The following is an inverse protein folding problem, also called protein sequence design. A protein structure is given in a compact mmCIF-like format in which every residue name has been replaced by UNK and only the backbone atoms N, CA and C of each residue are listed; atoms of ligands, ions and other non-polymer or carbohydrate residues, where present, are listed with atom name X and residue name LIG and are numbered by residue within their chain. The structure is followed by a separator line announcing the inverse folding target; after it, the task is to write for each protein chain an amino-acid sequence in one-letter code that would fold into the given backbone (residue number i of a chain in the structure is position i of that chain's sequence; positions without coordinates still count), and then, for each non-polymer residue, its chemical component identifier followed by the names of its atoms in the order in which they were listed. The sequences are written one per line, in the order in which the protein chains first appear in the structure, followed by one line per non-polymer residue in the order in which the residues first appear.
data_IF_094955550815
#
_entry.id   IF_094955550815
#
_cell.length_a   1.000
_cell.length_b   1.000
_cell.length_c   1.000
_cell.angle_alpha   90.00
_cell.angle_beta   90.00
_cell.angle_gamma   90.00
#
_symmetry.space_group_name_H-M   'P 1'
#
loop_
_entity.id
_entity.type
_entity.pdbx_description
1 polymer ?
#
# COMPACT_ATOMS: atom_id res chain seq x y z
N UNK A 1 -59.62 -2.50 -10.79
CA UNK A 1 -59.63 -4.01 -11.55
C UNK A 1 -59.10 -3.78 -12.55
N UNK A 2 -57.97 -4.69 -12.94
CA UNK A 2 -57.04 -4.95 -14.35
C UNK A 2 -56.74 -3.92 -15.35
N UNK A 3 -55.67 -3.38 -14.88
CA UNK A 3 -54.99 -2.81 -16.28
C UNK A 3 -53.79 -2.48 -15.73
N UNK A 4 -53.47 -1.73 -14.25
CA UNK A 4 -52.19 -1.25 -14.26
C UNK A 4 -51.26 -2.52 -13.32
N UNK A 5 -51.46 -3.40 -13.33
CA UNK A 5 -50.78 -4.68 -12.64
C UNK A 5 -49.85 -5.63 -13.57
N UNK A 6 -50.37 -5.27 -15.08
CA UNK A 6 -49.44 -6.06 -16.09
C UNK A 6 -48.03 -5.42 -16.57
N UNK A 7 -48.15 -4.34 -16.31
CA UNK A 7 -47.46 -3.45 -17.25
C UNK A 7 -46.18 -3.69 -16.49
N UNK A 8 -45.95 -3.69 -15.19
CA UNK A 8 -44.16 -3.37 -14.12
C UNK A 8 -44.19 -4.83 -13.92
N UNK A 9 -44.72 -5.91 -14.49
CA UNK A 9 -44.00 -7.39 -14.43
C UNK A 9 -43.18 -7.40 -15.68
N UNK A 10 -43.64 -6.60 -16.75
CA UNK A 10 -42.70 -7.07 -18.26
C UNK A 10 -41.66 -6.13 -17.99
N UNK A 11 -41.30 -5.46 -16.97
CA UNK A 11 -39.74 -4.19 -16.95
C UNK A 11 -39.04 -5.35 -16.26
N UNK A 12 -39.29 -5.86 -15.07
CA UNK A 12 -38.27 -6.33 -13.82
C UNK A 12 -38.01 -8.04 -15.10
N UNK A 13 -38.60 -8.51 -15.36
CA UNK A 13 -38.04 -9.57 -16.59
C UNK A 13 -37.25 -9.14 -17.02
N UNK A 14 -37.23 -8.34 -18.03
CA UNK A 14 -36.44 -8.42 -19.24
C UNK A 14 -34.63 -7.02 -18.21
N UNK A 15 -34.93 -6.87 -17.16
CA UNK A 15 -33.40 -6.17 -16.86
C UNK A 15 -32.80 -7.27 -16.03
N UNK A 16 -33.41 -9.02 -15.91
CA UNK A 16 -33.17 -9.85 -15.11
C UNK A 16 -32.15 -10.21 -16.42
N UNK A 17 -32.69 -10.50 -17.31
CA UNK A 17 -31.83 -11.29 -18.66
C UNK A 17 -30.54 -10.62 -19.25
N UNK A 18 -30.66 -9.41 -19.00
CA UNK A 18 -29.60 -8.65 -19.62
C UNK A 18 -28.10 -8.70 -18.85
N UNK A 19 -28.38 -9.01 -17.44
CA UNK A 19 -27.13 -9.99 -16.71
C UNK A 19 -26.30 -10.88 -16.74
N UNK A 20 -27.40 -11.85 -17.95
CA UNK A 20 -26.31 -12.70 -17.82
C UNK A 20 -26.34 -13.08 -19.04
N UNK A 21 -25.81 -12.39 -20.11
CA UNK A 21 -25.40 -12.67 -21.32
C UNK A 21 -24.33 -11.34 -21.56
N UNK A 22 -23.28 -11.21 -20.85
CA UNK A 22 -21.49 -10.54 -21.63
C UNK A 22 -20.70 -11.16 -20.53
N UNK A 23 -20.87 -12.14 -20.06
CA UNK A 23 -19.89 -13.20 -19.79
C UNK A 23 -19.41 -14.35 -20.64
N UNK A 24 -18.37 -14.11 -21.05
CA UNK A 24 -17.94 -14.50 -22.21
C UNK A 24 -16.42 -14.84 -22.43
N UNK A 25 -15.37 -14.60 -21.02
CA UNK A 25 -14.17 -15.01 -21.12
C UNK A 25 -13.94 -15.82 -19.35
N UNK A 26 -13.84 -16.75 -18.88
CA UNK A 26 -12.64 -17.45 -18.32
C UNK A 26 -11.83 -16.38 -17.19
N UNK A 27 -12.42 -17.41 -16.03
CA UNK A 27 -11.57 -17.92 -14.47
C UNK A 27 -11.63 -16.56 -13.80
N UNK A 28 -12.82 -16.46 -12.61
CA UNK A 28 -11.85 -15.65 -11.07
C UNK A 28 -13.07 -16.38 -10.47
N UNK A 29 -12.98 -16.03 -9.31
CA UNK A 29 -13.49 -16.65 -7.93
C UNK A 29 -14.87 -15.82 -7.41
N UNK A 30 -15.62 -16.91 -6.45
CA UNK A 30 -16.71 -15.75 -6.51
C UNK A 30 -16.84 -13.81 -5.52
N UNK A 31 -17.11 -13.10 -5.66
CA UNK A 31 -17.12 -12.18 -5.42
C UNK A 31 -18.08 -11.74 -3.78
N UNK A 32 -16.98 -10.92 -3.32
CA UNK A 32 -17.89 -10.53 -2.06
C UNK A 32 -18.95 -9.73 -1.76
N UNK A 33 -19.26 -9.47 -3.37
CA UNK A 33 -21.06 -8.53 -3.86
C UNK A 33 -22.04 -9.78 -3.86
N UNK A 34 -22.27 -10.82 -3.79
CA UNK A 34 -23.14 -11.72 -3.67
C UNK A 34 -23.67 -11.52 -2.20
N UNK A 35 -22.76 -11.79 -1.27
CA UNK A 35 -23.29 -11.99 0.02
C UNK A 35 -23.76 -10.35 0.79
N UNK A 36 -23.08 -9.28 0.29
CA UNK A 36 -23.84 -8.08 0.86
C UNK A 36 -25.34 -8.11 0.42
N UNK A 37 -25.57 -8.68 -1.20
CA UNK A 37 -27.30 -8.63 -1.74
C UNK A 37 -28.11 -9.75 -0.82
N UNK A 38 -27.35 -10.26 -0.60
CA UNK A 38 -28.62 -11.40 -0.03
C UNK A 38 -28.99 -11.04 1.47
N UNK A 39 -27.86 -10.20 2.34
CA UNK A 39 -28.02 -9.78 3.38
C UNK A 39 -29.26 -8.46 3.64
N UNK A 40 -29.25 -7.90 2.32
CA UNK A 40 -29.98 -6.94 2.40
C UNK A 40 -31.68 -7.53 1.58
N UNK A 41 -31.38 -8.53 1.25
CA UNK A 41 -32.96 -8.99 1.02
C UNK A 41 -33.47 -9.74 2.58
N UNK A 42 -32.97 -10.19 3.11
CA UNK A 42 -32.85 -10.40 4.42
C UNK A 42 -33.91 -9.72 5.81
N UNK A 43 -32.94 -8.44 5.51
CA UNK A 43 -33.72 -7.24 6.10
C UNK A 43 -34.75 -6.83 6.01
N UNK A 44 -34.92 -6.63 4.82
CA UNK A 44 -36.08 -6.12 4.06
C UNK A 44 -37.36 -7.17 4.61
N UNK A 45 -37.19 -8.23 4.31
CA UNK A 45 -38.41 -9.19 4.63
C UNK A 45 -38.51 -9.38 6.36
N UNK A 46 -37.54 -8.95 7.13
CA UNK A 46 -37.82 -8.93 8.39
C UNK A 46 -38.51 -7.37 8.84
N UNK A 47 -38.43 -6.68 8.54
CA UNK A 47 -39.04 -5.07 8.65
C UNK A 47 -40.28 -4.65 7.90
N UNK A 48 -40.85 -5.48 7.32
CA UNK A 48 -42.14 -5.52 6.63
C UNK A 48 -42.89 -6.56 7.42
N UNK A 49 -42.72 -7.55 8.34
CA UNK A 49 -43.80 -8.61 9.46
C UNK A 49 -43.60 -7.60 10.89
N UNK A 50 -43.22 -6.39 10.87
CA UNK A 50 -43.36 -6.40 12.07
C UNK A 50 -44.23 -4.90 12.17
N UNK A 51 -44.50 -4.42 10.91
CA UNK A 51 -45.32 -3.29 10.71
C UNK A 51 -47.04 -3.29 10.87
N UNK A 52 -47.61 -4.35 10.90
CA UNK A 52 -48.94 -4.73 10.57
C UNK A 52 -49.63 -5.47 11.96
N UNK A 53 -48.94 -5.39 13.56
CA UNK A 53 -49.90 -5.32 14.60
C UNK A 53 -49.85 -4.54 15.52
N UNK A 54 -50.92 -4.18 15.75
CA UNK A 54 -51.46 -3.66 17.17
C UNK A 54 -51.01 -2.82 17.87
N UNK A 55 -51.55 -1.43 17.89
CA UNK A 55 -52.21 -0.41 18.66
C UNK A 55 -52.80 -1.32 19.42
N UNK A 56 -52.40 -1.00 21.02
CA UNK A 56 -53.09 -0.92 21.98
C UNK A 56 -52.70 -1.12 23.68
N UNK A 57 -52.19 -0.13 24.49
CA UNK A 57 -52.64 0.20 25.56
C UNK A 57 -51.32 -0.25 26.66
N UNK A 58 -50.69 0.42 27.40
CA UNK A 58 -50.36 0.71 28.34
C UNK A 58 -49.92 -0.20 29.41
N UNK A 59 -48.97 0.33 30.49
CA UNK A 59 -48.39 -0.72 31.95
C UNK A 59 -47.34 -1.17 31.66
N UNK A 60 -46.25 -1.20 32.20
CA UNK A 60 -45.36 -0.45 33.41
C UNK A 60 -44.90 -2.33 34.16
N UNK A 61 -43.75 -2.08 34.84
CA UNK A 61 -43.21 -3.13 35.80
C UNK A 61 -42.22 -4.13 35.07
N UNK A 62 -41.24 -4.17 34.92
CA UNK A 62 -40.02 -4.32 36.01
C UNK A 62 -40.13 -5.96 36.64
N UNK A 63 -39.14 -6.79 36.09
CA UNK A 63 -38.12 -7.43 36.27
C UNK A 63 -38.27 -8.49 37.05
N UNK A 64 -37.32 -9.36 37.71
CA UNK A 64 -36.99 -10.62 38.44
C UNK A 64 -37.37 -12.14 38.11
N UNK A 65 -36.80 -12.73 37.35
CA UNK A 65 -36.27 -14.26 38.04
C UNK A 65 -37.43 -15.00 37.11
N UNK A 66 -36.38 -16.12 36.55
CA UNK A 66 -37.36 -17.61 36.65
C UNK A 66 -36.87 -18.27 34.96
N UNK A 67 -36.58 -18.93 34.45
CA UNK A 67 -36.22 -20.14 34.47
C UNK A 67 -34.67 -20.85 33.67
N UNK A 68 -33.63 -21.39 35.07
CA UNK A 68 -32.79 -22.28 34.55
C UNK A 68 -33.95 -23.47 34.06
N UNK A 69 -33.87 -23.83 32.92
CA UNK A 69 -33.56 -25.73 32.47
C UNK A 69 -33.37 -26.10 31.14
N UNK A 70 -32.07 -26.30 31.52
CA UNK A 70 -32.06 -27.82 30.54
C UNK A 70 -32.17 -28.20 28.99
N UNK A 71 -30.55 -28.54 28.36
CA UNK A 71 -30.21 -29.60 27.53
C UNK A 71 -28.71 -29.76 27.38
N UNK A 72 -28.66 -30.38 28.15
CA UNK A 72 -27.40 -31.38 28.05
C UNK A 72 -27.22 -32.50 27.47
N UNK A 73 -26.53 -32.67 26.19
CA UNK A 73 -26.36 -34.08 25.65
C UNK A 73 -27.27 -34.49 24.49
N UNK A 74 -26.89 -34.04 23.22
CA UNK A 74 -26.66 -34.88 21.87
C UNK A 74 -25.40 -34.80 20.93
N UNK A 75 -24.67 -35.17 21.76
CA UNK A 75 -23.61 -36.32 20.29
C UNK A 75 -23.06 -35.56 19.45
N UNK A 76 -21.62 -35.71 19.68
CA UNK A 76 -21.05 -36.06 18.12
C UNK A 76 -21.25 -35.67 16.38
N UNK A 77 -20.45 -35.34 15.87
CA UNK A 77 -20.23 -34.81 14.98
C UNK A 77 -20.65 -33.14 14.01
N UNK A 78 -18.98 -32.45 14.59
CA UNK A 78 -19.13 -31.10 13.93
C UNK A 78 -17.98 -31.60 13.42
N UNK A 79 -17.42 -32.12 12.96
CA UNK A 79 -16.19 -31.94 11.43
C UNK A 79 -15.63 -30.38 12.10
N UNK A 80 -14.48 -30.27 12.48
CA UNK A 80 -13.75 -29.11 12.66
C UNK A 80 -13.75 -27.98 11.26
N UNK A 81 -14.76 -26.93 11.73
CA UNK A 81 -14.36 -25.88 10.91
C UNK A 81 -12.75 -24.77 11.77
N UNK A 82 -11.75 -25.85 10.74
CA UNK A 82 -10.54 -24.37 10.83
C UNK A 82 -11.38 -23.49 10.16
N UNK A 83 -10.93 -22.59 11.03
CA UNK A 83 -11.37 -21.00 10.66
C UNK A 83 -9.47 -21.15 9.97
N UNK A 84 -9.72 -21.38 9.00
CA UNK A 84 -8.51 -20.81 7.83
C UNK A 84 -8.52 -19.20 8.13
N UNK A 85 -7.92 -18.72 9.35
CA UNK A 85 -7.55 -17.47 9.22
C UNK A 85 -6.91 -17.07 8.24
N UNK A 86 -7.07 -16.11 7.58
CA UNK A 86 -6.19 -15.75 5.98
C UNK A 86 -5.15 -15.17 6.87
N UNK A 87 -3.93 -15.89 7.35
CA UNK A 87 -3.14 -15.63 7.69
C UNK A 87 -2.54 -15.15 6.88
N UNK A 88 -2.16 -13.76 6.50
CA UNK A 88 -1.85 -12.71 5.17
C UNK A 88 -0.44 -13.31 5.36
N UNK A 89 0.47 -13.81 4.07
CA UNK A 89 1.17 -14.23 3.73
C UNK A 89 2.91 -13.38 4.75
N UNK A 90 3.41 -14.15 5.26
CA UNK A 90 4.45 -13.61 6.15
C UNK A 90 5.85 -12.67 5.26
N UNK A 91 5.44 -11.61 5.14
CA UNK A 91 6.37 -10.52 4.19
C UNK A 91 7.52 -10.83 5.33
N UNK A 92 9.13 -11.51 5.15
CA UNK A 92 9.88 -11.60 5.42
C UNK A 92 11.46 -11.65 4.93
N UNK A 93 12.63 -10.78 4.81
CA UNK A 93 13.84 -10.75 4.51
C UNK A 93 14.76 -10.39 5.27
N UNK A 94 16.00 -11.05 5.56
CA UNK A 94 17.13 -10.83 6.41
C UNK A 94 16.85 -9.82 7.45
N UNK A 95 15.88 -10.71 8.29
CA UNK A 95 14.88 -10.78 9.72
C UNK A 95 14.42 -9.46 9.27
N UNK A 96 14.09 -8.74 8.29
CA UNK A 96 13.41 -7.43 8.75
C UNK A 96 11.86 -8.03 8.35
N UNK A 97 10.64 -7.27 8.55
CA UNK A 97 9.09 -7.87 8.36
C UNK A 97 8.63 -6.98 7.69
N UNK A 98 6.98 -7.04 7.89
CA UNK A 98 6.03 -5.98 7.61
C UNK A 98 5.83 -5.28 8.82
N UNK A 99 5.91 -6.08 10.27
CA UNK A 99 5.74 -5.23 11.42
C UNK A 99 7.35 -4.52 12.12
N UNK A 100 7.95 -5.20 11.57
CA UNK A 100 9.38 -4.29 11.34
C UNK A 100 10.71 -3.83 10.26
N UNK A 101 9.94 -3.07 9.43
CA UNK A 101 10.36 -3.06 7.69
C UNK A 101 11.91 -2.19 8.20
N UNK A 102 12.41 -1.77 9.25
CA UNK A 102 13.72 -1.20 9.17
C UNK A 102 14.64 -1.67 10.55
N UNK A 103 15.85 -1.74 9.98
CA UNK A 103 17.04 -1.98 10.86
C UNK A 103 17.87 -0.77 11.17
N UNK A 104 17.76 0.12 11.72
CA UNK A 104 18.78 0.96 12.38
C UNK A 104 20.55 0.55 13.12
N UNK A 105 21.51 0.53 12.34
CA UNK A 105 22.92 0.63 13.21
C UNK A 105 23.35 2.07 13.09
N UNK A 106 23.18 2.42 14.70
CA UNK A 106 23.64 4.03 14.75
C UNK A 106 25.45 4.14 15.09
N UNK A 107 25.95 2.53 15.19
CA UNK A 107 27.49 2.97 15.14
C UNK A 107 28.11 2.87 14.06
N UNK A 108 26.99 2.17 12.67
CA UNK A 108 27.62 2.30 11.46
C UNK A 108 27.05 3.18 10.61
N UNK A 109 25.96 4.11 11.54
CA UNK A 109 25.77 5.31 10.45
C UNK A 109 25.07 4.86 9.21
N UNK A 110 24.18 3.21 9.44
CA UNK A 110 22.97 2.69 8.43
C UNK A 110 21.70 2.57 8.77
N UNK A 111 20.91 2.83 8.03
CA UNK A 111 20.01 2.04 7.79
C UNK A 111 18.79 1.05 6.82
N UNK A 112 19.19 0.01 7.45
CA UNK A 112 18.58 -1.08 6.32
C UNK A 112 16.83 -1.12 6.18
N UNK A 113 16.39 -1.52 4.96
CA UNK A 113 14.82 -0.96 4.94
C UNK A 113 14.50 -2.59 3.91
N UNK A 114 13.39 -3.18 4.41
CA UNK A 114 12.76 -3.76 3.60
C UNK A 114 11.87 -2.92 2.49
N UNK A 115 11.65 -4.03 1.29
CA UNK A 115 11.58 -3.38 0.21
C UNK A 115 11.29 -4.49 -0.63
N UNK A 116 10.03 -4.47 -2.09
CA UNK A 116 9.47 -5.31 -3.03
C UNK A 116 10.23 -4.73 -4.14
N UNK A 117 10.75 -4.99 -5.38
CA UNK A 117 10.71 -4.84 -6.35
C UNK A 117 9.83 -4.93 -7.47
N UNK A 118 9.09 -3.72 -7.88
CA UNK A 118 8.38 -3.57 -8.84
C UNK A 118 9.09 -3.32 -10.66
N UNK A 119 8.03 -4.87 -11.00
CA UNK A 119 9.26 -5.11 -12.24
C UNK A 119 8.42 -3.79 -13.64
N UNK A 120 7.60 -3.26 -13.30
CA UNK A 120 7.48 -2.75 -14.46
C UNK A 120 8.29 -1.63 -14.94
N UNK A 121 8.74 -1.13 -13.64
CA UNK A 121 10.24 -0.24 -14.05
C UNK A 121 11.65 -0.42 -13.94
N UNK A 122 11.59 -1.58 -14.89
CA UNK A 122 12.52 -2.36 -15.40
C UNK A 122 12.54 -2.00 -16.90
N UNK A 123 11.27 -1.60 -17.59
CA UNK A 123 10.77 -1.27 -18.30
C UNK A 123 10.43 0.50 -18.45
N UNK A 124 9.68 0.24 -18.13
CA UNK A 124 9.26 2.29 -17.98
C UNK A 124 9.98 3.06 -17.04
N UNK A 125 10.07 4.10 -17.43
CA UNK A 125 10.62 5.28 -16.44
C UNK A 125 9.78 5.70 -15.81
N UNK A 126 10.45 6.01 -14.10
CA UNK A 126 9.96 7.10 -13.51
C UNK A 126 10.85 8.09 -12.40
N UNK A 127 10.21 8.85 -11.57
CA UNK A 127 11.21 9.43 -10.86
C UNK A 127 11.09 8.87 -9.22
N UNK A 128 10.21 8.11 -8.92
CA UNK A 128 9.85 7.52 -7.73
C UNK A 128 11.02 6.13 -7.76
N UNK A 129 12.13 6.34 -6.55
CA UNK A 129 12.99 5.20 -6.13
C UNK A 129 12.38 4.37 -5.67
N UNK A 130 11.67 5.24 -4.12
CA UNK A 130 11.13 3.94 -3.28
C UNK A 130 10.01 4.51 -2.44
N UNK A 131 8.67 4.07 -2.65
CA UNK A 131 7.51 4.80 -2.28
C UNK A 131 6.95 3.62 -1.27
N UNK A 132 6.53 3.93 0.10
CA UNK A 132 5.99 3.39 1.12
C UNK A 132 4.90 2.67 0.13
N UNK A 133 4.33 1.56 -0.02
CA UNK A 133 3.75 0.59 -1.07
C UNK A 133 2.04 1.28 -0.26
N UNK A 134 1.59 1.39 0.64
CA UNK A 134 0.45 1.84 0.93
C UNK A 134 -0.03 3.21 0.77
N UNK A 135 1.50 4.33 0.33
CA UNK A 135 0.94 5.75 0.31
C UNK A 135 0.60 5.65 -1.10
N UNK A 136 -0.08 6.89 -1.81
CA UNK A 136 -0.90 6.77 -2.96
C UNK A 136 -0.42 6.85 -4.47
N UNK A 137 1.16 6.60 -4.21
CA UNK A 137 2.00 6.78 -5.19
C UNK A 137 2.82 5.28 -4.98
N UNK A 138 2.81 4.73 -4.51
CA UNK A 138 3.46 3.56 -4.17
C UNK A 138 3.94 2.63 -4.84
N UNK A 139 2.73 2.53 -6.30
CA UNK A 139 2.75 1.46 -7.03
C UNK A 139 3.49 2.30 -8.38
N UNK A 140 3.87 3.49 -8.23
CA UNK A 140 4.96 4.40 -9.16
C UNK A 140 6.18 4.11 -8.78
N UNK A 141 6.61 3.45 -7.91
CA UNK A 141 8.24 3.27 -7.78
C UNK A 141 9.07 1.76 -8.13
N UNK A 142 10.03 1.86 -8.53
CA UNK A 142 10.59 0.84 -8.91
C UNK A 142 10.77 -0.36 -7.61
N UNK A 143 10.83 0.15 -5.93
CA UNK A 143 11.01 -0.23 -5.00
C UNK A 143 9.97 0.31 -4.18
N UNK A 144 9.25 -0.90 -3.96
CA UNK A 144 7.64 -0.89 -3.13
C UNK A 144 8.51 -0.49 -1.49
N UNK A 145 8.42 0.26 -0.58
CA UNK A 145 8.78 0.18 0.63
C UNK A 145 8.30 -0.12 2.02
N UNK A 146 8.33 -0.74 2.40
CA UNK A 146 7.65 -1.51 3.88
C UNK A 146 7.66 -0.39 4.96
N UNK A 147 8.51 0.58 5.08
CA UNK A 147 7.95 1.03 6.26
C UNK A 147 7.56 2.83 5.67
N UNK A 148 7.25 3.89 6.82
CA UNK A 148 6.29 4.67 6.41
C UNK A 148 7.31 5.68 6.60
N UNK A 149 7.54 7.09 5.75
CA UNK A 149 7.68 8.02 5.60
C UNK A 149 8.46 8.37 7.30
N UNK A 150 7.65 8.93 8.15
CA UNK A 150 8.01 9.06 9.65
C UNK A 150 8.82 8.39 10.24
N UNK A 151 8.37 6.93 10.10
CA UNK A 151 9.72 5.81 10.83
C UNK A 151 10.54 5.70 9.67
N UNK A 152 11.03 5.62 8.88
CA UNK A 152 12.33 6.00 7.91
C UNK A 152 12.87 7.58 8.10
N UNK A 153 12.00 8.56 8.14
CA UNK A 153 12.99 10.16 8.76
C UNK A 153 13.25 9.85 10.20
N UNK A 154 12.69 9.53 11.00
CA UNK A 154 13.55 9.27 12.70
C UNK A 154 14.29 8.00 12.21
N UNK A 155 14.71 7.03 11.79
CA UNK A 155 15.42 6.11 11.79
C UNK A 155 16.57 6.62 11.11
N UNK A 156 16.79 7.41 9.96
CA UNK A 156 17.72 8.13 9.31
C UNK A 156 18.80 9.02 10.59
N UNK A 157 17.35 9.77 10.97
CA UNK A 157 17.62 10.36 12.41
C UNK A 157 18.46 9.75 13.48
N UNK A 158 18.21 8.79 13.92
CA UNK A 158 18.68 7.71 14.95
C UNK A 158 19.96 7.20 14.38
N UNK A 159 19.87 7.40 12.91
CA UNK A 159 21.83 6.60 12.66
C UNK A 159 22.57 7.65 12.22
N UNK A 160 22.34 9.19 12.54
CA UNK A 160 23.17 10.31 12.83
C UNK A 160 22.83 11.30 11.53
N UNK A 161 21.70 11.00 10.97
CA UNK A 161 21.81 11.88 9.95
C UNK A 161 20.99 13.17 10.18
N UNK A 162 21.69 14.76 9.25
CA UNK A 162 21.28 15.66 9.70
C UNK A 162 20.12 15.49 8.73
N UNK A 163 19.05 16.43 8.47
CA UNK A 163 17.90 16.76 7.07
C UNK A 163 17.97 17.78 7.32
N UNK A 164 18.07 18.23 5.21
CA UNK A 164 18.13 19.49 4.63
C UNK A 164 17.11 20.39 4.78
N UNK A 165 15.61 19.94 4.86
CA UNK A 165 14.78 20.84 5.19
C UNK A 165 14.49 21.96 3.72
N UNK A 166 15.49 22.25 2.98
CA UNK A 166 15.75 23.67 2.06
C UNK A 166 14.84 23.41 1.43
N UNK A 167 13.88 22.43 1.07
CA UNK A 167 12.67 22.56 -0.89
C UNK A 167 11.29 22.89 0.19
N UNK A 168 11.09 23.75 -0.54
CA UNK A 168 9.51 23.89 -0.40
C UNK A 168 8.49 23.79 -1.79
N UNK A 169 7.26 23.70 -1.72
CA UNK A 169 6.72 24.33 -2.80
C UNK A 169 6.66 24.92 -3.64
N UNK A 170 6.77 26.15 -3.60
CA UNK A 170 7.63 27.29 -3.80
C UNK A 170 9.09 27.52 -4.52
N UNK A 171 9.86 26.59 -4.04
CA UNK A 171 11.41 26.39 -4.58
C UNK A 171 11.39 25.47 -5.13
N UNK A 172 10.83 24.57 -5.57
CA UNK A 172 11.35 23.25 -6.02
C UNK A 172 11.54 23.05 -6.93
N UNK A 173 11.65 23.89 -7.92
CA UNK A 173 11.89 23.77 -9.44
C UNK A 173 14.07 24.47 -9.31
N UNK A 174 13.97 25.12 -8.53
CA UNK A 174 15.15 25.99 -8.24
C UNK A 174 16.08 25.36 -7.69
N UNK A 175 15.41 24.36 -6.58
CA UNK A 175 16.44 24.09 -5.60
C UNK A 175 16.88 22.71 -5.58
N UNK A 176 18.01 22.94 -5.39
CA UNK A 176 18.71 21.29 -4.95
C UNK A 176 18.22 21.05 -3.51
N UNK A 177 17.86 19.77 -3.35
CA UNK A 177 17.68 18.91 -1.71
C UNK A 177 19.61 19.07 -1.25
N UNK A 178 19.25 19.46 -0.19
CA UNK A 178 20.29 19.42 0.96
C UNK A 178 20.35 18.57 1.87
N UNK A 179 21.19 17.99 2.82
CA UNK A 179 21.14 17.01 4.13
C UNK A 179 22.20 16.32 3.51
N UNK A 180 22.74 15.61 4.61
CA UNK A 180 23.64 13.93 4.92
C UNK A 180 23.37 13.47 3.31
N UNK A 181 24.85 13.55 3.10
CA UNK A 181 24.50 12.33 1.54
C UNK A 181 24.99 10.87 1.86
N UNK A 182 23.78 10.05 1.39
CA UNK A 182 23.42 9.09 1.61
C UNK A 182 24.47 8.05 0.25
N UNK A 183 25.00 7.10 0.70
CA UNK A 183 25.69 5.62 0.13
C UNK A 183 24.21 5.20 -0.21
N UNK A 184 23.82 4.66 -1.16
CA UNK A 184 22.53 3.33 -0.82
C UNK A 184 22.99 2.57 -1.87
N UNK A 185 22.74 1.29 -1.53
CA UNK A 185 23.11 -0.11 -1.55
C UNK A 185 21.69 -0.88 -1.69
N UNK A 186 21.99 -2.19 -2.48
CA UNK A 186 20.57 -3.05 -2.09
C UNK A 186 21.15 -4.59 -2.59
N UNK A 187 20.83 -5.17 -1.92
CA UNK A 187 20.78 -6.61 -1.87
C UNK A 187 19.34 -7.61 -1.83
N UNK A 188 19.50 -8.82 -2.42
CA UNK A 188 18.25 -9.43 -2.42
C UNK A 188 18.95 -11.23 -2.57
N UNK A 189 17.69 -12.03 -2.30
CA UNK A 189 18.43 -13.46 -2.35
C UNK A 189 18.54 -14.14 -3.73
N UNK A 190 20.24 -14.54 -3.75
CA UNK A 190 20.84 -15.46 -4.32
C UNK A 190 21.35 -13.91 -5.71
N UNK A 191 21.43 -12.68 -4.76
CA UNK A 191 22.54 -11.55 -5.28
C UNK A 191 23.93 -12.33 -5.71
N UNK A 192 24.74 -12.04 -6.45
CA UNK A 192 26.09 -12.31 -6.27
C UNK A 192 27.05 -11.21 -5.75
N UNK A 193 26.48 -9.84 -5.30
CA UNK A 193 26.69 -8.90 -4.43
C UNK A 193 26.02 -8.14 -3.94
N UNK A 194 26.23 -7.45 -2.85
CA UNK A 194 25.38 -6.06 -2.80
C UNK A 194 25.75 -4.87 -4.07
N UNK A 195 24.75 -4.14 -4.57
CA UNK A 195 25.18 -3.22 -5.65
C UNK A 195 24.70 -1.96 -5.00
N UNK A 196 25.75 -0.82 -5.60
CA UNK A 196 25.40 0.58 -5.47
C UNK A 196 23.25 1.17 -6.16
N UNK A 197 23.11 2.06 -5.43
CA UNK A 197 21.84 2.34 -6.55
C UNK A 197 22.41 2.69 -7.91
N UNK A 198 23.38 3.36 -8.31
CA UNK A 198 24.19 4.03 -9.41
C UNK A 198 24.18 2.55 -10.28
N UNK A 199 24.26 1.12 -10.08
CA UNK A 199 24.55 -0.28 -10.42
C UNK A 199 22.94 -0.70 -10.80
N UNK A 200 21.77 -0.81 -9.93
CA UNK A 200 20.51 -0.94 -9.90
C UNK A 200 19.95 0.34 -10.76
N UNK A 201 19.90 1.28 -10.59
CA UNK A 201 19.20 2.57 -11.64
C UNK A 201 20.14 3.20 -12.59
N UNK A 202 19.22 3.15 -13.55
CA UNK A 202 19.79 3.99 -15.14
C UNK A 202 19.43 4.92 -15.16
N UNK A 203 20.25 6.26 -15.21
CA UNK A 203 20.22 7.31 -15.40
C UNK A 203 20.29 7.68 -17.20
N UNK A 204 19.61 8.18 -17.42
CA UNK A 204 19.87 8.02 -19.23
C UNK A 204 20.91 9.03 -19.96
N UNK A 205 21.36 10.46 -18.65
CA UNK A 205 22.11 11.07 -18.70
C UNK A 205 23.49 10.48 -18.17
N UNK A 206 24.02 9.12 -17.73
CA UNK A 206 24.68 8.66 -17.55
C UNK A 206 25.63 9.15 -16.08
N UNK A 207 24.57 10.27 -15.24
CA UNK A 207 24.93 11.01 -14.22
C UNK A 207 25.10 10.61 -13.40
N UNK A 208 25.69 10.36 -12.02
CA UNK A 208 25.83 9.73 -10.28
C UNK A 208 24.56 10.18 -10.11
N UNK A 209 24.05 9.32 -8.88
CA UNK A 209 22.66 9.58 -8.42
C UNK A 209 23.47 10.60 -7.37
N UNK A 210 23.34 11.67 -6.55
CA UNK A 210 23.49 12.64 -5.19
C UNK A 210 22.40 12.55 -4.36
N UNK A 211 22.63 11.42 -3.76
CA UNK A 211 21.30 11.00 -2.43
C UNK A 211 21.18 11.68 -0.96
N UNK A 212 20.66 12.35 -0.78
CA UNK A 212 20.43 13.33 0.60
C UNK A 212 19.30 13.26 0.99
N UNK A 213 19.31 13.16 2.53
CA UNK A 213 18.47 13.33 3.68
C UNK A 213 17.95 14.64 3.64
N UNK A 214 17.04 14.86 2.93
CA UNK A 214 16.01 16.24 2.67
C UNK A 214 15.31 16.08 3.73
N UNK A 215 14.61 15.16 4.52
CA UNK A 215 14.19 15.53 5.76
C UNK A 215 12.36 15.71 5.56
N UNK A 216 11.78 16.70 4.81
CA UNK A 216 10.73 17.18 4.09
C UNK A 216 9.55 16.25 4.82
N UNK A 217 9.72 16.48 6.49
CA UNK A 217 8.87 15.34 6.92
C UNK A 217 7.27 15.67 6.99
N UNK A 218 7.13 16.99 7.07
CA UNK A 218 6.03 17.74 6.83
C UNK A 218 5.29 17.41 5.74
N UNK A 219 5.50 17.82 4.60
CA UNK A 219 5.12 17.88 3.55
C UNK A 219 5.10 16.03 2.69
N UNK A 220 5.75 15.80 3.79
CA UNK A 220 5.29 13.98 3.39
C UNK A 220 3.91 13.58 3.86
N UNK A 221 3.87 13.81 5.28
CA UNK A 221 2.98 13.96 6.35
C UNK A 221 1.59 14.15 5.44
N UNK A 222 1.49 15.46 5.15
CA UNK A 222 0.58 16.25 4.35
C UNK A 222 -0.18 15.46 2.81
N UNK A 223 0.78 15.32 1.84
CA UNK A 223 0.80 15.07 1.02
C UNK A 223 -0.11 13.46 0.91
N UNK A 224 0.55 12.59 1.70
CA UNK A 224 0.31 10.93 1.79
C UNK A 224 0.52 10.30 0.42
N UNK A 225 1.87 11.29 0.09
CA UNK A 225 2.31 10.22 -1.18
C UNK A 225 2.97 8.96 -1.01
N UNK A 226 3.44 9.09 0.06
CA UNK A 226 4.48 7.63 0.74
C UNK A 226 6.17 8.03 0.08
N UNK A 227 5.96 8.92 -0.91
CA UNK A 227 7.41 9.31 -0.96
C UNK A 227 8.67 8.74 -0.33
N UNK A 228 9.34 8.00 -0.44
CA UNK A 228 11.24 7.74 1.04
C UNK A 228 12.07 8.18 -0.09
N UNK A 229 11.85 8.03 -1.48
CA UNK A 229 13.22 8.26 -2.26
C UNK A 229 13.16 8.82 -3.32
N UNK A 230 13.50 10.04 -4.04
CA UNK A 230 12.89 10.31 -5.08
C UNK A 230 14.30 10.46 -6.02
N UNK A 231 13.93 10.26 -7.54
CA UNK A 231 15.25 10.44 -8.04
C UNK A 231 15.78 11.43 -9.11
N UNK A 232 14.56 13.08 -8.31
CA UNK A 232 15.32 14.15 -8.31
C UNK A 232 14.55 14.35 -7.18
N UNK A 233 15.30 16.29 -6.92
CA UNK A 233 14.94 16.98 -5.63
C UNK A 233 13.70 16.78 -5.61
N UNK A 234 12.89 16.71 -4.59
CA UNK A 234 11.30 16.82 -4.16
C UNK A 234 11.47 17.27 -2.98
N UNK A 235 10.08 18.29 -2.57
CA UNK A 235 9.88 19.01 -1.86
C UNK A 235 9.19 17.70 -0.30
N UNK A 236 8.96 16.44 -1.18
CA UNK A 236 7.96 15.98 -0.83
C UNK A 236 8.90 14.30 -0.07
N UNK A 237 9.91 13.90 -0.47
CA UNK A 237 10.49 12.38 -0.50
C UNK A 237 11.57 12.94 0.69
N UNK A 238 11.50 12.21 1.62
CA UNK A 238 12.76 11.74 2.92
C UNK A 238 13.92 11.76 2.32
N UNK A 239 14.33 10.89 1.41
CA UNK A 239 15.55 11.16 0.53
C UNK A 239 15.27 11.77 -0.58
N UNK A 240 16.13 12.63 -1.60
CA UNK A 240 16.46 12.99 -3.07
C UNK A 240 16.93 12.96 -3.91
N UNK A 241 17.41 12.67 -5.02
CA UNK A 241 18.75 12.79 -5.39
C UNK A 241 18.93 14.55 -6.02
N UNK A 242 20.02 15.00 -5.44
CA UNK A 242 20.51 16.61 -5.68
C UNK A 242 21.06 16.69 -7.23
N UNK A 243 21.16 15.94 -8.43
CA UNK A 243 21.33 16.08 -9.33
C UNK A 243 20.65 16.61 -10.11
N UNK A 244 19.67 16.53 -9.66
CA UNK A 244 18.34 17.21 -10.42
C UNK A 244 17.43 17.54 -9.67
N UNK A 245 17.12 19.34 -10.14
CA UNK A 245 16.14 19.67 -9.70
C UNK A 245 14.70 19.45 -9.75
N UNK A 246 13.73 19.15 -9.39
CA UNK A 246 12.04 18.84 -8.83
C UNK A 246 11.60 19.00 -10.42
N UNK A 247 10.84 18.61 -10.99
CA UNK A 247 10.50 18.10 -12.67
C UNK A 247 11.17 18.01 -13.77
N UNK A 248 12.40 17.35 -13.18
CA UNK A 248 13.74 17.39 -14.00
C UNK A 248 12.96 16.03 -15.15
N UNK A 249 12.25 14.95 -14.09
CA UNK A 249 11.79 13.78 -15.25
C UNK A 249 10.41 13.96 -15.96
N UNK A 250 9.33 14.60 -14.96
CA UNK A 250 7.77 14.25 -15.91
C UNK A 250 7.33 15.81 -16.03
N UNK A 251 8.29 16.78 -15.90
CA UNK A 251 7.85 18.17 -16.74
C UNK A 251 8.57 18.56 -17.40
N UNK A 252 10.35 18.59 -17.46
CA UNK A 252 10.92 18.65 -18.74
C UNK A 252 11.57 17.76 -19.50
N UNK A 253 11.67 16.79 -19.16
CA UNK A 253 11.85 15.02 -19.78
C UNK A 253 13.19 15.58 -20.10
N UNK A 254 14.08 16.30 -19.10
CA UNK A 254 15.65 16.46 -18.85
C UNK A 254 16.40 14.81 -18.59
N UNK A 255 15.73 14.48 -17.84
CA UNK A 255 16.54 12.93 -17.43
C UNK A 255 14.74 11.74 -17.15
N UNK A 256 15.32 10.57 -17.71
CA UNK A 256 14.69 9.29 -17.42
C UNK A 256 15.03 8.54 -16.71
N UNK A 257 14.56 7.70 -15.91
CA UNK A 257 15.07 6.87 -14.79
C UNK A 257 14.37 5.61 -15.06
N UNK A 258 15.14 4.42 -14.61
CA UNK A 258 14.51 3.12 -14.79
C UNK A 258 15.55 1.88 -14.05
N UNK A 259 14.80 1.06 -13.42
CA UNK A 259 15.44 0.09 -13.18
C UNK A 259 16.79 -0.94 -13.94
N UNK A 260 17.54 -1.14 -13.92
CA UNK A 260 18.46 -1.89 -14.60
C UNK A 260 18.23 -3.46 -14.66
N UNK A 261 17.34 -3.45 -15.53
CA UNK A 261 17.05 -5.00 -16.18
C UNK A 261 17.91 -6.16 -16.03
N UNK A 262 19.74 -5.85 -16.23
CA UNK A 262 20.28 -6.53 -16.96
C UNK A 262 20.95 -6.95 -14.92
N UNK A 263 20.49 -6.48 -14.19
CA UNK A 263 21.15 -6.34 -12.78
C UNK A 263 19.94 -6.78 -11.63
N UNK A 264 18.44 -5.92 -11.50
CA UNK A 264 17.87 -6.30 -10.63
C UNK A 264 16.81 -7.90 -10.81
N UNK A 265 16.68 -7.96 -10.14
CA UNK A 265 15.60 -9.29 -9.70
C UNK A 265 14.44 -9.31 -10.72
N UNK A 266 13.62 -10.17 -10.70
CA UNK A 266 12.20 -10.57 -11.22
C UNK A 266 11.50 -9.48 -10.38
N UNK A 267 10.41 -9.05 -11.17
CA UNK A 267 9.12 -8.46 -10.31
C UNK A 267 8.91 -9.48 -8.60
N UNK A 268 8.22 -8.50 -8.14
CA UNK A 268 7.84 -8.76 -6.47
C UNK A 268 9.00 -9.71 -5.64
N UNK A 269 10.33 -9.71 -5.82
CA UNK A 269 11.32 -9.75 -5.32
C UNK A 269 11.45 -9.05 -4.39
N UNK A 270 11.53 -9.84 -3.09
CA UNK A 270 11.96 -8.95 -1.80
C UNK A 270 13.49 -8.54 -1.42
N UNK A 271 13.80 -7.43 -1.23
CA UNK A 271 15.22 -7.18 -1.30
C UNK A 271 15.13 -6.17 0.61
N UNK A 272 16.15 -6.17 0.47
CA UNK A 272 16.96 -4.93 1.55
C UNK A 272 17.42 -3.47 0.99
N UNK A 273 17.27 -2.58 0.84
CA UNK A 273 18.10 -1.52 0.43
C UNK A 273 18.79 -0.87 2.21
N UNK A 274 20.09 -0.22 2.15
CA UNK A 274 20.63 0.01 3.18
C UNK A 274 21.48 1.65 3.00
N UNK A 275 20.78 2.37 3.43
CA UNK A 275 21.04 3.61 3.52
C UNK A 275 22.45 4.05 4.54
N UNK A 276 23.62 4.38 3.94
CA UNK A 276 24.68 4.79 4.56
C UNK A 276 25.18 6.34 5.04
N UNK A 277 24.81 6.92 6.00
CA UNK A 277 25.35 8.15 6.07
C UNK A 277 26.47 8.40 5.59
N UNK A 278 27.46 9.36 4.84
CA UNK A 278 28.70 9.34 4.58
C UNK A 278 29.48 10.62 4.65
N UNK A 279 29.15 11.52 6.09
CA UNK A 279 29.89 12.71 6.35
C UNK A 279 31.15 12.54 6.42
#
# INVERSE_FOLDING_TARGET
MKALRCALFYNSVWRAWRCLFSSSSQNSTPDTNMWICLLRAATHLLTQKMKDRTMLQHYSVSWKKGLTALCLLAVAGLSGCDQKENAAAKVEYDGLSNSQPLRVDANNHTVTMLVQINGRFLTDDTRHGIVFKDGSNGHKSLFMGYATPKAFYEALKEAGGTPGENMTMDNKETTHVTGSKLDISVNWQGAAKTYSFDEVIVDSNGKKLDMRFGGNLTAAEEKKTGCLVCLDSCPVGIVSNATYTYGAVEKRGEVKFKGNASVLPANNTLATVTFKITE
#
